data_IF_405543725429
#
_entry.id   IF_405543725429
#
_cell.length_a   1.000
_cell.length_b   1.000
_cell.length_c   1.000
_cell.angle_alpha   90.00
_cell.angle_beta   90.00
_cell.angle_gamma   90.00
#
_symmetry.space_group_name_H-M   'P 1'
#
loop_
_entity.id
_entity.type
_entity.pdbx_description
1 polymer ?
#
# COMPACT_ATOMS: atom_id res chain seq x y z
N UNK A 1 25.24 61.49 24.13
CA UNK A 1 26.70 61.43 23.97
C UNK A 1 26.88 60.30 22.89
N UNK A 2 26.67 60.90 21.59
CA UNK A 2 27.41 61.46 20.01
C UNK A 2 28.48 59.53 19.75
N UNK A 3 26.92 59.79 19.03
CA UNK A 3 27.94 58.53 17.50
C UNK A 3 29.50 59.89 16.81
N UNK A 4 29.94 58.81 15.54
CA UNK A 4 29.26 59.52 14.20
C UNK A 4 29.34 57.72 13.45
N UNK A 5 29.27 57.33 12.74
CA UNK A 5 28.32 57.95 11.25
C UNK A 5 29.25 57.93 9.89
N UNK A 6 28.58 57.64 8.92
CA UNK A 6 29.14 58.03 7.53
C UNK A 6 29.62 57.01 6.74
N UNK A 7 29.49 56.07 5.52
CA UNK A 7 29.18 56.29 4.03
C UNK A 7 29.21 55.22 3.52
N UNK A 8 27.63 54.54 2.82
CA UNK A 8 27.12 55.16 1.50
C UNK A 8 27.99 54.46 0.20
N UNK A 9 27.61 53.77 -1.11
CA UNK A 9 26.13 54.51 -2.03
C UNK A 9 25.92 52.94 -2.46
N UNK A 10 24.37 52.82 -3.05
CA UNK A 10 23.71 52.91 -3.28
C UNK A 10 23.58 53.02 -5.16
N UNK A 11 23.02 52.22 -5.90
CA UNK A 11 22.79 52.48 -7.30
C UNK A 11 21.17 51.69 -7.23
N UNK A 12 19.86 52.23 -7.71
CA UNK A 12 18.80 51.83 -8.00
C UNK A 12 18.50 52.46 -9.79
N UNK A 13 17.85 51.73 -10.59
CA UNK A 13 17.14 52.00 -11.79
C UNK A 13 15.97 51.29 -11.59
N UNK A 14 14.90 51.89 -11.78
CA UNK A 14 13.70 50.90 -12.19
C UNK A 14 12.61 52.30 -13.19
N UNK A 15 12.09 51.45 -13.79
CA UNK A 15 11.43 51.63 -15.23
C UNK A 15 10.71 51.13 -16.59
N UNK A 16 9.50 49.99 -16.12
CA UNK A 16 8.33 50.48 -16.81
C UNK A 16 8.32 50.63 -18.29
N UNK A 17 7.27 49.80 -18.76
CA UNK A 17 6.62 49.82 -20.14
C UNK A 17 5.54 48.80 -20.62
N UNK A 18 4.37 49.27 -20.43
CA UNK A 18 2.72 48.28 -20.77
C UNK A 18 2.34 48.57 -21.78
N UNK A 19 1.30 47.55 -22.16
CA UNK A 19 -0.07 46.92 -23.34
C UNK A 19 0.15 47.21 -24.18
N UNK A 20 -0.41 46.33 -24.73
CA UNK A 20 -1.50 46.01 -25.61
C UNK A 20 -2.11 46.06 -27.01
N UNK A 21 -2.79 44.81 -27.57
CA UNK A 21 -3.64 44.88 -28.86
C UNK A 21 -2.64 44.79 -30.34
N UNK A 22 -3.08 44.17 -31.26
CA UNK A 22 -3.91 42.91 -31.76
C UNK A 22 -4.64 43.35 -33.22
N UNK A 23 -4.55 42.32 -34.18
CA UNK A 23 -4.73 42.07 -35.42
C UNK A 23 -4.08 42.55 -36.27
N UNK A 24 -4.56 42.31 -37.61
CA UNK A 24 -5.58 41.29 -38.88
C UNK A 24 -4.47 40.82 -40.04
N UNK A 25 -5.52 39.98 -40.54
CA UNK A 25 -5.33 39.10 -41.90
C UNK A 25 -4.55 39.62 -42.83
N UNK A 26 -4.09 38.93 -43.94
CA UNK A 26 -4.48 38.94 -45.16
C UNK A 26 -3.49 38.89 -46.30
N UNK A 27 -2.73 38.02 -47.37
CA UNK A 27 -2.80 37.78 -48.59
C UNK A 27 -2.20 38.70 -49.91
N UNK A 28 -0.91 37.84 -50.32
CA UNK A 28 -0.85 38.17 -51.88
C UNK A 28 -0.09 37.29 -51.91
N UNK A 29 0.61 35.88 -53.42
CA UNK A 29 0.72 36.13 -54.55
C UNK A 29 2.04 36.61 -54.59
N UNK A 30 2.96 34.97 -55.62
CA UNK A 30 3.77 35.65 -56.44
C UNK A 30 4.76 34.43 -56.93
N UNK A 31 4.08 33.72 -57.71
CA UNK A 31 4.86 32.65 -58.39
C UNK A 31 6.34 33.21 -59.59
N UNK A 32 7.30 31.76 -59.00
CA UNK A 32 8.04 31.91 -60.87
C UNK A 32 8.23 30.21 -60.00
N UNK A 33 8.27 28.77 -61.39
CA UNK A 33 8.47 28.00 -61.76
C UNK A 33 10.10 27.81 -62.72
N UNK A 34 10.30 26.30 -62.62
CA UNK A 34 11.09 26.17 -63.22
C UNK A 34 11.46 24.83 -62.95
N UNK A 35 10.57 23.55 -63.07
CA UNK A 35 10.48 22.42 -64.38
C UNK A 35 12.11 21.96 -64.35
N UNK A 36 12.55 20.47 -64.28
CA UNK A 36 12.74 19.28 -65.17
C UNK A 36 12.90 18.06 -64.67
N UNK A 37 11.69 17.19 -64.84
CA UNK A 37 11.95 16.10 -65.61
C UNK A 37 13.01 14.90 -64.47
N UNK A 38 13.13 13.77 -64.37
CA UNK A 38 12.36 12.30 -65.11
C UNK A 38 12.94 11.21 -64.20
N UNK A 39 12.33 10.08 -63.91
CA UNK A 39 13.07 9.17 -63.73
C UNK A 39 11.72 7.86 -62.42
N UNK A 40 11.09 8.01 -63.28
CA UNK A 40 10.40 6.57 -63.95
C UNK A 40 10.55 4.96 -62.75
N UNK A 41 9.29 4.33 -61.88
CA UNK A 41 8.63 3.62 -61.69
C UNK A 41 9.39 2.46 -60.38
N UNK A 42 8.70 1.82 -59.47
CA UNK A 42 8.25 0.35 -59.50
C UNK A 42 7.01 0.66 -58.63
N UNK A 43 6.15 -0.19 -58.73
CA UNK A 43 4.78 -0.26 -58.21
C UNK A 43 4.55 -2.03 -57.49
N UNK A 44 4.21 -1.99 -56.40
CA UNK A 44 3.85 -3.01 -56.16
C UNK A 44 3.01 -2.87 -54.20
N UNK A 45 2.01 -2.89 -54.71
CA UNK A 45 0.87 -3.78 -53.22
C UNK A 45 0.74 -4.89 -53.17
N UNK A 46 0.22 -4.96 -51.70
CA UNK A 46 -0.12 -6.68 -51.63
C UNK A 46 -1.19 -6.30 -50.73
N UNK A 47 -2.69 -7.11 -51.40
CA UNK A 47 -3.74 -7.28 -51.40
C UNK A 47 -4.19 -7.42 -49.55
N UNK A 48 -4.91 -7.02 -48.90
CA UNK A 48 -5.43 -7.61 -47.57
C UNK A 48 -6.70 -8.84 -47.76
N UNK A 49 -6.13 -9.77 -47.30
CA UNK A 49 -7.21 -11.24 -47.10
C UNK A 49 -8.00 -11.56 -46.15
N UNK A 50 -8.68 -11.30 -45.90
CA UNK A 50 -9.55 -11.67 -44.63
C UNK A 50 -10.05 -13.08 -44.99
N UNK A 51 -10.01 -14.11 -43.83
CA UNK A 51 -10.39 -14.97 -43.61
C UNK A 51 -11.72 -15.26 -43.91
N UNK A 52 -12.45 -16.18 -44.27
CA UNK A 52 -14.14 -16.69 -44.63
C UNK A 52 -14.15 -18.14 -43.28
N UNK A 53 -15.02 -17.98 -42.39
CA UNK A 53 -15.54 -18.78 -41.72
C UNK A 53 -16.37 -19.51 -42.03
N UNK A 54 -16.99 -21.08 -42.07
CA UNK A 54 -17.86 -21.98 -42.81
C UNK A 54 -18.22 -22.22 -41.80
N UNK A 55 -19.45 -21.93 -41.79
CA UNK A 55 -20.24 -22.91 -40.99
C UNK A 55 -21.29 -23.72 -40.98
N UNK A 56 -21.63 -25.08 -41.36
CA UNK A 56 -22.27 -26.14 -41.69
C UNK A 56 -23.87 -26.58 -40.46
N UNK A 57 -24.49 -26.07 -40.78
CA UNK A 57 -26.10 -26.63 -39.94
C UNK A 57 -25.90 -27.90 -39.52
N UNK A 58 -26.33 -28.37 -38.12
CA UNK A 58 -27.28 -29.26 -37.76
C UNK A 58 -28.47 -29.23 -37.22
N UNK A 59 -29.80 -29.59 -37.49
CA UNK A 59 -31.31 -28.75 -37.12
C UNK A 59 -31.31 -29.43 -35.24
N UNK A 60 -32.64 -28.86 -35.23
CA UNK A 60 -32.65 -29.37 -33.71
C UNK A 60 -33.82 -28.44 -33.41
N UNK A 61 -34.91 -28.04 -33.28
CA UNK A 61 -36.52 -27.76 -33.23
C UNK A 61 -36.73 -27.09 -31.41
N UNK A 62 -37.39 -25.92 -31.82
CA UNK A 62 -38.59 -25.75 -30.58
C UNK A 62 -39.14 -24.65 -31.10
N UNK A 63 -40.27 -24.72 -31.14
CA UNK A 63 -41.55 -23.56 -31.02
C UNK A 63 -41.95 -22.97 -30.32
N UNK A 64 -42.25 -21.70 -30.70
CA UNK A 64 -43.61 -20.74 -30.22
C UNK A 64 -44.46 -20.18 -28.82
N UNK A 65 -43.77 -19.20 -29.15
CA UNK A 65 -44.61 -18.45 -27.93
C UNK A 65 -44.94 -17.08 -28.36
N UNK A 66 -46.26 -16.42 -28.90
CA UNK A 66 -47.47 -15.83 -28.26
C UNK A 66 -46.86 -14.21 -28.58
N UNK A 67 -47.56 -13.52 -29.74
CA UNK A 67 -47.92 -12.00 -29.24
C UNK A 67 -48.85 -11.68 -28.54
N UNK A 68 -48.85 -10.38 -27.68
CA UNK A 68 -49.84 -9.78 -27.18
C UNK A 68 -49.49 -8.18 -27.31
N UNK A 69 -50.04 -7.44 -28.28
CA UNK A 69 -50.37 -5.92 -28.03
C UNK A 69 -51.59 -5.54 -27.37
N UNK A 70 -51.45 -4.83 -26.60
CA UNK A 70 -52.85 -3.70 -26.39
C UNK A 70 -52.19 -2.03 -25.26
N UNK A 71 -52.27 -1.31 -26.22
CA UNK A 71 -52.17 0.00 -25.96
C UNK A 71 -53.47 0.52 -24.72
N UNK A 72 -53.50 0.96 -23.77
CA UNK A 72 -54.35 2.22 -23.41
C UNK A 72 -53.60 3.19 -22.53
N UNK A 73 -54.14 4.54 -22.85
CA UNK A 73 -54.03 5.69 -22.77
C UNK A 73 -54.90 5.98 -20.73
N UNK A 74 -54.18 6.91 -20.53
CA UNK A 74 -55.19 8.07 -19.84
C UNK A 74 -55.10 8.11 -18.45
N UNK A 75 -55.11 9.89 -17.85
CA UNK A 75 -55.49 10.87 -16.76
C UNK A 75 -55.97 10.75 -15.38
N UNK A 76 -54.92 11.33 -14.85
CA UNK A 76 -54.66 12.79 -14.66
C UNK A 76 -55.48 12.41 -12.13
N UNK A 77 -55.25 13.20 -11.58
CA UNK A 77 -55.45 13.86 -10.51
C UNK A 77 -55.79 13.16 -9.63
N UNK A 78 -55.69 13.36 -8.07
CA UNK A 78 -55.33 14.69 -7.18
C UNK A 78 -55.12 14.19 -5.40
N UNK A 79 -54.45 15.47 -5.27
CA UNK A 79 -54.39 16.03 -3.64
C UNK A 79 -54.62 15.36 -2.50
N UNK A 80 -53.67 15.22 -1.75
CA UNK A 80 -53.41 15.63 -0.38
C UNK A 80 -52.93 15.30 0.79
N UNK A 81 -51.99 16.00 1.33
CA UNK A 81 -51.45 16.85 2.44
C UNK A 81 -51.22 15.64 3.96
N UNK A 82 -50.54 16.17 4.44
CA UNK A 82 -50.14 15.64 6.21
C UNK A 82 -49.37 14.70 6.35
N UNK A 83 -48.78 14.90 7.26
CA UNK A 83 -48.24 15.33 8.99
C UNK A 83 -46.84 15.22 9.04
N UNK A 84 -45.95 16.35 9.64
CA UNK A 84 -44.59 16.52 10.34
C UNK A 84 -44.41 15.45 11.21
N UNK A 85 -43.62 14.50 12.21
CA UNK A 85 -43.59 14.50 13.86
C UNK A 85 -41.79 14.13 13.26
N UNK A 86 -40.96 15.06 14.28
CA UNK A 86 -39.96 14.84 14.97
C UNK A 86 -40.05 14.62 16.18
N UNK A 87 -39.40 13.40 16.73
CA UNK A 87 -39.05 12.97 18.30
C UNK A 87 -37.85 12.80 18.36
N UNK A 88 -36.65 13.72 19.46
CA UNK A 88 -35.60 14.07 19.63
C UNK A 88 -35.85 13.03 20.67
N UNK A 89 -34.61 12.05 21.05
CA UNK A 89 -35.29 11.45 22.40
C UNK A 89 -32.86 11.91 22.63
N UNK A 90 -33.07 12.47 23.59
CA UNK A 90 -32.13 13.18 25.17
C UNK A 90 -32.50 12.10 25.53
N UNK A 91 -30.83 11.48 25.39
CA UNK A 91 -30.70 10.29 26.99
C UNK A 91 -29.41 10.94 28.09
N UNK A 92 -29.77 11.29 28.93
CA UNK A 92 -29.50 11.93 30.14
C UNK A 92 -28.14 10.61 31.27
N UNK A 93 -27.25 11.58 31.60
CA UNK A 93 -26.44 10.84 32.50
C UNK A 93 -26.98 10.66 33.63
N UNK A 94 -26.43 9.35 33.92
CA UNK A 94 -26.35 9.45 35.53
C UNK A 94 -25.05 8.51 36.45
N UNK A 95 -24.29 9.69 37.04
CA UNK A 95 -23.07 9.38 37.72
C UNK A 95 -23.31 8.61 38.73
N UNK A 96 -22.92 7.60 39.27
CA UNK A 96 -22.90 7.50 40.97
C UNK A 96 -21.36 7.26 41.58
N UNK A 97 -21.41 8.17 42.09
CA UNK A 97 -20.35 7.60 43.47
C UNK A 97 -20.71 6.73 44.35
N UNK A 98 -19.47 5.95 44.84
CA UNK A 98 -19.47 5.57 46.29
C UNK A 98 -18.14 4.07 46.42
N UNK A 99 -17.34 4.27 47.45
CA UNK A 99 -16.23 4.37 47.39
C UNK A 99 -15.24 3.14 47.93
N UNK A 100 -13.91 3.22 47.83
CA UNK A 100 -13.04 2.43 48.92
C UNK A 100 -13.45 0.71 48.70
N UNK A 101 -12.13 0.05 48.47
CA UNK A 101 -11.17 -0.30 48.97
C UNK A 101 -9.52 -0.43 49.08
N UNK A 102 -8.67 -0.57 50.15
CA UNK A 102 -7.35 -0.36 49.76
C UNK A 102 -6.84 -1.92 50.28
N UNK A 103 -6.13 -3.06 49.52
CA UNK A 103 -4.89 -3.74 49.54
C UNK A 103 -3.62 -4.27 48.95
N UNK A 104 -2.69 -3.24 49.10
CA UNK A 104 -1.69 -3.28 49.07
C UNK A 104 -1.56 -5.25 49.89
N UNK A 105 -0.68 -5.62 48.36
CA UNK A 105 0.28 -6.31 48.74
C UNK A 105 1.42 -6.36 48.04
N UNK A 106 2.82 -5.79 49.35
CA UNK A 106 4.44 -5.60 49.45
C UNK A 106 4.90 -7.60 49.24
N UNK A 107 5.21 -7.83 48.66
CA UNK A 107 6.48 -8.79 48.23
C UNK A 107 7.46 -8.26 48.47
N UNK A 108 8.22 -8.45 49.50
CA UNK A 108 9.47 -8.10 49.84
C UNK A 108 10.44 -9.45 49.24
N UNK A 109 11.13 -9.07 48.13
CA UNK A 109 12.29 -10.27 48.04
C UNK A 109 13.42 -9.54 48.33
N UNK A 110 14.06 -9.50 49.16
CA UNK A 110 15.34 -9.66 50.07
C UNK A 110 16.63 -10.58 48.85
N UNK A 111 17.44 -9.94 47.81
CA UNK A 111 18.76 -10.09 48.31
C UNK A 111 19.74 -9.14 47.77
N UNK A 112 21.02 -9.17 49.22
CA UNK A 112 22.13 -8.64 49.07
C UNK A 112 23.04 -9.27 48.90
N UNK A 113 24.17 -8.99 47.69
CA UNK A 113 25.70 -9.50 47.84
C UNK A 113 26.10 -8.83 46.15
N UNK A 114 27.32 -8.63 46.13
CA UNK A 114 27.83 -8.07 46.83
C UNK A 114 29.11 -7.18 45.30
N UNK A 115 29.53 -6.30 45.87
CA UNK A 115 30.68 -5.54 44.99
C UNK A 115 32.26 -6.08 45.08
N UNK A 116 32.43 -6.70 43.93
CA UNK A 116 34.04 -7.03 43.97
C UNK A 116 34.22 -6.76 42.37
N UNK A 117 35.01 -5.40 42.41
CA UNK A 117 36.16 -4.93 41.57
C UNK A 117 37.27 -5.82 41.12
N UNK A 118 37.79 -6.65 40.13
CA UNK A 118 39.55 -6.63 39.85
C UNK A 118 39.40 -7.00 38.11
N UNK A 119 40.36 -6.30 37.96
CA UNK A 119 41.11 -5.48 36.51
C UNK A 119 41.68 -6.69 36.57
N UNK A 120 42.01 -7.56 35.16
CA UNK A 120 43.44 -8.00 34.70
C UNK A 120 42.96 -8.18 33.12
N UNK A 121 43.91 -7.75 32.17
CA UNK A 121 43.84 -8.29 30.80
C UNK A 121 43.88 -9.67 29.91
N UNK A 122 42.92 -9.21 28.95
CA UNK A 122 43.53 -9.61 27.29
C UNK A 122 43.66 -11.10 27.14
N UNK A 123 42.41 -11.75 26.72
CA UNK A 123 42.32 -12.52 25.38
C UNK A 123 41.12 -12.85 24.92
N UNK A 124 41.20 -12.35 23.17
CA UNK A 124 40.25 -11.99 22.44
C UNK A 124 39.56 -13.82 22.46
N UNK A 125 38.24 -13.71 23.25
CA UNK A 125 37.99 -14.99 23.29
C UNK A 125 36.59 -14.74 22.49
N UNK A 126 36.29 -15.69 21.57
CA UNK A 126 34.88 -15.93 20.78
C UNK A 126 33.64 -15.80 21.70
N UNK A 127 32.90 -14.78 21.81
CA UNK A 127 31.75 -14.99 23.12
C UNK A 127 30.99 -15.66 22.16
N UNK A 128 30.73 -16.78 22.37
CA UNK A 128 29.52 -18.08 21.75
C UNK A 128 28.86 -17.52 23.20
N UNK A 129 27.78 -16.53 22.69
CA UNK A 129 26.80 -16.55 23.51
C UNK A 129 25.78 -17.85 23.64
N UNK A 130 25.81 -18.68 24.02
CA UNK A 130 25.61 -19.97 24.70
C UNK A 130 23.90 -20.21 25.88
N UNK A 131 23.31 -18.87 25.35
CA UNK A 131 21.65 -18.69 25.57
C UNK A 131 20.91 -19.12 25.05
N UNK A 132 19.73 -19.57 25.24
CA UNK A 132 18.24 -19.93 23.82
C UNK A 132 18.52 -17.79 23.74
N UNK A 133 17.98 -18.04 22.37
CA UNK A 133 17.55 -16.67 21.85
C UNK A 133 16.79 -16.32 22.38
N UNK A 134 16.65 -15.03 22.47
CA UNK A 134 15.65 -14.34 23.13
C UNK A 134 14.71 -14.72 22.39
N UNK A 135 13.24 -14.47 22.93
CA UNK A 135 11.77 -14.64 22.00
C UNK A 135 11.88 -13.80 21.69
N UNK A 136 11.67 -13.97 20.02
CA UNK A 136 11.33 -12.92 18.84
C UNK A 136 12.83 -12.12 17.98
N UNK A 137 13.94 -13.12 18.64
CA UNK A 137 15.22 -12.42 17.92
C UNK A 137 14.79 -12.52 16.36
N UNK A 138 15.74 -12.13 15.24
CA UNK A 138 15.98 -11.74 14.25
C UNK A 138 16.98 -12.86 13.77
N UNK A 139 16.82 -14.31 13.04
CA UNK A 139 17.62 -15.08 12.50
C UNK A 139 18.45 -14.49 11.92
N UNK A 140 19.89 -14.83 11.79
CA UNK A 140 20.89 -14.82 10.51
C UNK A 140 20.27 -15.68 9.50
N UNK A 141 20.05 -15.14 8.13
CA UNK A 141 19.39 -16.62 7.51
C UNK A 141 20.01 -16.00 6.14
N UNK A 142 20.01 -16.61 4.87
CA UNK A 142 20.55 -16.18 3.60
C UNK A 142 20.23 -15.51 2.66
N UNK A 143 18.76 -15.20 3.07
CA UNK A 143 18.62 -13.83 2.30
C UNK A 143 17.90 -13.07 3.60
N UNK A 144 18.54 -12.26 3.80
CA UNK A 144 18.43 -11.07 4.97
C UNK A 144 16.84 -10.20 5.05
N UNK A 145 17.20 -9.87 6.13
CA UNK A 145 15.24 -9.82 6.90
C UNK A 145 15.52 -8.24 6.63
N UNK A 146 16.82 -7.23 6.48
CA UNK A 146 16.90 -6.11 7.36
C UNK A 146 17.99 -5.18 6.00
N UNK A 147 17.68 -5.95 5.19
CA UNK A 147 18.46 -5.03 3.86
C UNK A 147 17.59 -5.23 2.46
N UNK A 148 16.61 -5.03 2.67
CA UNK A 148 15.49 -4.65 1.68
C UNK A 148 13.91 -4.78 1.45
N UNK A 149 13.33 -5.05 0.92
CA UNK A 149 11.90 -5.06 1.13
C UNK A 149 11.48 -6.06 0.09
N UNK A 150 10.95 -7.05 0.45
CA UNK A 150 10.18 -8.21 0.11
C UNK A 150 8.92 -7.53 -0.90
N UNK A 151 8.69 -8.06 -1.96
CA UNK A 151 7.67 -7.35 -3.24
C UNK A 151 7.48 -8.90 -4.06
N UNK A 152 6.17 -8.75 -4.07
CA UNK A 152 5.15 -9.83 -4.49
C UNK A 152 4.50 -10.06 -6.14
N UNK A 153 4.84 -10.87 -7.13
CA UNK A 153 3.82 -10.42 -8.30
C UNK A 153 2.50 -10.69 -8.09
N UNK A 154 1.85 -10.11 -9.56
CA UNK A 154 0.28 -10.82 -9.53
C UNK A 154 0.46 -12.21 -10.08
N UNK A 155 1.28 -12.82 -10.43
CA UNK A 155 1.29 -14.55 -10.94
C UNK A 155 2.28 -15.00 -9.77
N UNK A 156 2.13 -14.49 -8.56
CA UNK A 156 3.35 -15.86 -7.70
C UNK A 156 4.56 -16.11 -7.94
N UNK A 157 5.07 -14.32 -8.21
CA UNK A 157 6.73 -14.74 -7.86
C UNK A 157 6.86 -13.78 -6.92
N UNK A 158 8.13 -14.15 -5.97
CA UNK A 158 8.56 -13.63 -4.65
C UNK A 158 10.40 -12.95 -5.35
N UNK A 159 10.14 -11.76 -5.23
CA UNK A 159 11.31 -10.74 -5.36
C UNK A 159 11.70 -9.70 -4.11
N UNK A 160 12.61 -9.45 -4.15
CA UNK A 160 13.38 -8.42 -3.24
C UNK A 160 13.66 -7.02 -3.89
N UNK A 161 13.26 -5.81 -3.51
CA UNK A 161 13.83 -4.68 -3.96
C UNK A 161 14.65 -4.21 -2.34
N UNK A 162 15.85 -3.42 -3.49
CA UNK A 162 16.97 -3.15 -2.14
C UNK A 162 17.09 -1.49 -3.03
N UNK A 163 16.50 -0.52 -1.88
CA UNK A 163 16.01 0.47 -1.97
C UNK A 163 17.56 1.27 -2.19
N UNK A 164 18.77 0.88 -1.62
CA UNK A 164 19.81 1.63 -1.69
C UNK A 164 20.39 1.59 -2.69
N UNK A 165 20.12 0.23 -3.98
CA UNK A 165 20.34 0.71 -5.23
C UNK A 165 19.26 0.28 -5.99
N UNK A 166 18.08 0.51 -5.98
CA UNK A 166 17.28 0.88 -6.46
C UNK A 166 16.92 -0.46 -7.39
N UNK A 167 17.37 -1.46 -6.90
CA UNK A 167 17.53 -2.68 -7.99
C UNK A 167 16.15 -3.92 -7.11
N UNK A 168 15.91 -4.61 -8.35
CA UNK A 168 14.92 -5.83 -7.85
C UNK A 168 16.29 -7.39 -8.14
N UNK A 169 15.55 -8.16 -7.38
CA UNK A 169 16.31 -9.51 -7.60
C UNK A 169 15.23 -10.41 -7.29
N UNK A 170 14.98 -11.59 -8.51
CA UNK A 170 13.91 -12.49 -8.24
C UNK A 170 14.44 -13.49 -7.59
N UNK A 171 13.43 -13.77 -6.32
CA UNK A 171 13.83 -15.13 -5.44
C UNK A 171 13.42 -16.34 -6.24
N UNK A 172 12.11 -15.95 -6.38
CA UNK A 172 11.58 -17.23 -7.47
C UNK A 172 9.92 -17.16 -7.79
N UNK A 173 9.67 -18.08 -8.58
CA UNK A 173 8.29 -18.51 -8.09
C UNK A 173 7.86 -19.86 -7.17
N UNK A 174 6.55 -19.41 -6.62
CA UNK A 174 6.03 -19.78 -5.56
C UNK A 174 5.24 -20.85 -6.29
N UNK A 175 5.86 -22.43 -5.21
CA UNK A 175 5.14 -24.14 -5.51
C UNK A 175 3.81 -23.42 -4.55
N UNK A 176 2.70 -22.88 -4.20
CA UNK A 176 1.58 -23.43 -3.85
C UNK A 176 0.28 -24.31 -4.19
N UNK A 177 0.85 -25.35 -4.93
CA UNK A 177 -0.20 -26.34 -5.13
C UNK A 177 -1.03 -25.73 -6.82
N UNK A 178 -0.47 -24.53 -7.40
CA UNK A 178 -1.66 -24.32 -8.22
C UNK A 178 -2.34 -23.02 -8.08
N UNK A 179 -1.83 -22.58 -6.73
CA UNK A 179 -2.70 -21.37 -6.52
C UNK A 179 -1.29 -20.02 -7.48
N UNK A 180 -1.74 -19.79 -8.17
CA UNK A 180 -0.93 -18.56 -8.97
C UNK A 180 -0.87 -17.07 -8.64
N UNK A 181 -2.75 -16.59 -8.28
CA UNK A 181 -3.97 -15.29 -8.35
C UNK A 181 -3.29 -14.79 -6.85
N UNK A 182 -2.33 -14.17 -6.89
CA UNK A 182 -2.38 -13.43 -5.09
C UNK A 182 -2.95 -12.03 -5.07
N UNK A 183 -3.07 -11.84 -4.24
CA UNK A 183 -3.90 -10.21 -3.40
C UNK A 183 -2.93 -9.73 -2.10
N UNK A 184 -2.39 -9.85 -1.29
CA UNK A 184 -1.10 -9.19 -0.39
C UNK A 184 -0.08 -10.28 0.39
N UNK A 185 0.69 -9.17 0.64
CA UNK A 185 1.75 -10.30 1.45
C UNK A 185 2.27 -9.28 2.56
N UNK A 186 2.71 -10.37 3.31
CA UNK A 186 3.26 -9.93 5.07
C UNK A 186 4.66 -10.78 5.24
N UNK A 187 5.54 -10.64 5.43
CA UNK A 187 6.61 -11.30 5.94
C UNK A 187 7.42 -11.23 7.03
N UNK A 188 7.15 -11.88 8.11
CA UNK A 188 7.27 -12.79 9.53
C UNK A 188 8.90 -12.34 9.94
N UNK A 189 9.14 -12.48 11.11
CA UNK A 189 10.84 -12.45 11.46
C UNK A 189 11.52 -13.66 11.80
N UNK A 190 10.89 -14.79 10.89
CA UNK A 190 11.52 -15.98 10.72
C UNK A 190 11.84 -16.06 9.57
N UNK A 191 12.14 -15.57 8.42
CA UNK A 191 11.75 -15.46 7.10
C UNK A 191 10.73 -16.04 6.28
N UNK A 192 9.38 -15.72 6.82
CA UNK A 192 8.10 -16.42 6.08
C UNK A 192 7.35 -15.35 5.60
N UNK A 193 7.42 -15.23 4.04
CA UNK A 193 6.58 -14.87 3.51
C UNK A 193 5.34 -15.31 3.44
N UNK A 194 3.92 -14.66 4.70
CA UNK A 194 2.34 -15.05 4.54
C UNK A 194 1.91 -14.31 3.65
N UNK A 195 1.42 -15.23 2.22
CA UNK A 195 0.85 -14.71 1.10
C UNK A 195 -0.66 -15.04 1.09
N UNK A 196 -1.36 -14.11 0.90
CA UNK A 196 -2.87 -14.21 0.78
C UNK A 196 -2.91 -14.35 -0.57
N UNK A 197 -3.44 -15.02 -1.17
CA UNK A 197 -4.47 -15.59 -2.44
C UNK A 197 -6.09 -15.21 -2.97
N UNK A 198 -6.36 -14.81 -3.85
CA UNK A 198 -7.61 -14.35 -4.14
C UNK A 198 -8.38 -15.66 -4.27
N UNK A 199 -8.89 -15.57 -3.26
CA UNK A 199 -10.13 -16.75 -2.37
C UNK A 199 -9.95 -16.39 -1.31
N UNK A 200 -9.11 -15.63 -0.27
CA UNK A 200 -8.77 -15.93 1.01
C UNK A 200 -7.59 -16.87 1.78
N UNK A 201 -7.68 -17.63 0.89
CA UNK A 201 -6.57 -18.56 1.44
C UNK A 201 -4.49 -17.65 1.75
N UNK A 202 -4.78 -17.98 2.87
CA UNK A 202 -3.16 -18.04 3.40
C UNK A 202 -2.31 -18.83 3.36
N UNK A 203 -0.68 -18.51 2.53
CA UNK A 203 0.23 -19.67 2.47
C UNK A 203 1.19 -19.14 3.34
N UNK A 204 2.52 -19.74 3.78
CA UNK A 204 3.55 -19.31 4.24
C UNK A 204 4.76 -19.89 3.15
N UNK A 205 5.40 -18.66 3.07
CA UNK A 205 6.45 -19.04 2.09
C UNK A 205 7.71 -18.88 2.84
N UNK A 206 8.99 -19.99 2.62
CA UNK A 206 10.29 -19.43 3.19
C UNK A 206 11.02 -18.93 2.26
N UNK A 207 11.24 -17.73 2.73
CA UNK A 207 11.99 -16.31 1.63
C UNK A 207 13.33 -17.18 1.36
N UNK A 208 13.94 -17.58 1.37
CA UNK A 208 15.37 -18.75 1.50
C UNK A 208 15.08 -20.02 0.22
N UNK A 209 13.75 -20.42 0.27
CA UNK A 209 13.53 -21.52 -0.20
C UNK A 209 11.82 -21.62 -1.15
N UNK A 210 11.38 -20.83 -1.94
CA UNK A 210 10.45 -20.50 -2.43
C UNK A 210 9.25 -21.38 -2.98
N UNK A 211 9.64 -22.24 -3.31
CA UNK A 211 9.54 -23.58 -3.25
C UNK A 211 8.63 -24.49 -2.67
N UNK A 212 9.28 -24.04 -1.01
CA UNK A 212 8.37 -24.34 0.38
C UNK A 212 7.40 -23.32 0.65
N UNK A 213 6.00 -24.19 0.23
CA UNK A 213 4.97 -23.31 0.20
C UNK A 213 4.13 -23.93 1.48
N UNK A 214 3.74 -23.95 2.10
CA UNK A 214 2.89 -24.29 3.47
C UNK A 214 1.37 -23.82 3.67
N UNK A 215 0.66 -24.68 3.76
CA UNK A 215 -0.49 -24.27 4.71
C UNK A 215 -0.69 -24.32 6.23
N UNK A 216 -0.53 -22.67 6.37
CA UNK A 216 -0.69 -22.63 8.21
C UNK A 216 -1.87 -23.33 8.74
N UNK A 217 -3.15 -23.53 7.77
CA UNK A 217 -4.50 -23.78 8.17
C UNK A 217 -5.22 -22.87 8.54
N UNK A 218 -5.14 -21.39 7.97
CA UNK A 218 -5.66 -20.41 8.56
C UNK A 218 -7.02 -21.00 7.49
N UNK A 219 -8.27 -20.37 8.10
CA UNK A 219 -9.65 -20.94 7.86
C UNK A 219 -9.81 -19.93 6.78
N UNK A 220 -9.93 -19.67 5.51
CA UNK A 220 -10.71 -18.39 4.30
C UNK A 220 -12.38 -17.75 5.40
N UNK A 221 -12.51 -16.56 4.94
CA UNK A 221 -14.04 -15.72 5.11
C UNK A 221 -13.87 -15.90 6.72
N UNK A 222 -13.37 -15.78 7.46
CA UNK A 222 -13.39 -15.73 8.76
C UNK A 222 -14.49 -14.52 9.36
N UNK A 223 -14.84 -13.96 9.75
CA UNK A 223 -15.85 -13.22 10.20
C UNK A 223 -16.48 -12.16 9.12
N UNK A 224 -16.17 -13.15 7.91
CA UNK A 224 -16.96 -12.60 6.33
C UNK A 224 -15.60 -11.87 5.81
N UNK A 225 -14.13 -12.03 6.38
CA UNK A 225 -13.41 -10.78 5.88
C UNK A 225 -12.56 -12.62 4.64
N UNK A 226 -13.17 -11.65 3.73
CA UNK A 226 -11.95 -12.96 2.13
C UNK A 226 -10.82 -12.40 2.31
N UNK A 227 -10.49 -10.80 1.66
CA UNK A 227 -9.61 -10.32 1.14
C UNK A 227 -8.87 -9.30 2.07
N UNK A 228 -7.50 -9.06 2.15
CA UNK A 228 -7.17 -7.64 3.45
C UNK A 228 -5.93 -7.61 2.75
N UNK A 229 -5.56 -6.21 2.54
CA UNK A 229 -4.11 -5.75 2.82
C UNK A 229 -3.65 -6.42 4.12
N UNK A 230 -2.09 -6.37 4.62
CA UNK A 230 -1.60 -6.62 5.95
C UNK A 230 -0.13 -6.76 5.85
N UNK A 231 0.21 -6.57 7.06
CA UNK A 231 1.52 -6.76 7.42
C UNK A 231 2.07 -7.02 8.52
N UNK A 232 3.13 -7.49 9.14
CA UNK A 232 3.74 -8.24 10.62
C UNK A 232 3.76 -6.96 11.42
N UNK A 233 3.51 -6.11 12.58
CA UNK A 233 4.08 -5.29 13.27
C UNK A 233 3.94 -6.07 14.56
N UNK A 234 5.71 -5.09 15.28
CA UNK A 234 5.89 -5.59 16.64
C UNK A 234 5.04 -4.79 17.52
N UNK A 235 5.07 -5.88 18.80
CA UNK A 235 3.94 -5.58 19.68
C UNK A 235 4.35 -4.12 20.28
N UNK A 236 5.94 -3.92 20.26
CA UNK A 236 6.19 -2.52 20.48
C UNK A 236 7.40 -2.42 20.64
N UNK A 237 8.73 -1.19 20.81
CA UNK A 237 10.19 -1.29 20.73
C UNK A 237 10.68 -1.87 21.81
N UNK A 238 10.21 -2.30 23.20
CA UNK A 238 10.53 -3.38 23.74
C UNK A 238 9.71 -4.60 23.91
N UNK A 239 8.86 -5.36 23.40
CA UNK A 239 8.29 -6.35 22.88
C UNK A 239 8.30 -6.67 21.48
N UNK A 240 9.10 -7.41 21.31
CA UNK A 240 9.48 -7.42 19.15
C UNK A 240 8.85 -8.68 18.92
N UNK A 241 7.84 -9.28 19.62
CA UNK A 241 6.77 -9.99 18.91
C UNK A 241 6.22 -9.74 18.20
N UNK A 242 5.45 -10.17 17.15
CA UNK A 242 4.69 -9.75 15.82
C UNK A 242 3.51 -10.46 15.90
N UNK A 243 2.69 -9.67 15.54
CA UNK A 243 1.16 -9.72 15.00
C UNK A 243 0.81 -9.01 13.72
N UNK A 244 0.14 -10.31 12.98
CA UNK A 244 -0.45 -9.40 11.46
C UNK A 244 -1.80 -8.83 12.03
N UNK A 245 -1.58 -8.05 11.25
CA UNK A 245 -2.56 -6.48 10.83
C UNK A 245 -3.32 -6.52 9.78
N UNK A 246 -4.12 -6.04 9.32
CA UNK A 246 -4.72 -5.88 7.87
C UNK A 246 -6.22 -4.75 7.78
N UNK A 247 -6.45 -4.57 6.45
CA UNK A 247 -7.34 -3.68 5.89
C UNK A 247 -8.17 -4.71 5.08
N UNK A 248 -9.49 -4.50 5.51
CA UNK A 248 -10.50 -5.55 4.31
C UNK A 248 -10.82 -4.21 3.20
N UNK A 249 -10.77 -5.75 2.21
CA UNK A 249 -11.76 -5.20 0.85
C UNK A 249 -12.83 -5.90 0.86
N UNK A 250 -13.75 -5.36 0.52
CA UNK A 250 -15.12 -6.23 0.15
C UNK A 250 -15.04 -7.25 -0.96
N UNK A 251 -14.60 -6.71 -1.56
CA UNK A 251 -14.30 -7.84 -2.89
C UNK A 251 -15.43 -7.62 -4.01
N UNK A 252 -16.22 -6.14 -3.92
CA UNK A 252 -17.26 -5.58 -4.89
C UNK A 252 -16.76 -4.37 -5.35
N UNK A 253 -16.59 -3.99 -6.42
CA UNK A 253 -16.06 -2.70 -7.58
C UNK A 253 -14.90 -2.28 -7.00
N UNK A 254 -14.13 -1.11 -7.27
CA UNK A 254 -12.86 -0.43 -7.25
C UNK A 254 -12.92 -0.24 -5.90
N UNK A 255 -11.39 -0.41 -5.21
CA UNK A 255 -10.86 -0.09 -4.13
C UNK A 255 -11.37 1.48 -4.37
N UNK A 256 -12.09 1.61 -2.78
CA UNK A 256 -12.39 3.28 -2.25
C UNK A 256 -12.17 3.49 -1.04
N UNK A 257 -12.74 4.80 -0.42
CA UNK A 257 -12.58 5.69 0.44
C UNK A 257 -13.67 6.24 0.76
N UNK A 258 -14.12 6.62 2.00
CA UNK A 258 -15.51 6.58 2.79
C UNK A 258 -15.56 6.08 4.11
N UNK A 259 -16.53 7.02 4.83
CA UNK A 259 -16.02 6.81 6.23
C UNK A 259 -16.89 5.27 6.42
N UNK A 260 -15.81 4.56 7.53
CA UNK A 260 -16.21 3.89 8.22
C UNK A 260 -16.54 2.22 7.22
N UNK A 261 -15.82 2.56 5.97
CA UNK A 261 -16.07 1.49 4.73
C UNK A 261 -15.37 0.23 4.96
N UNK A 262 -14.44 0.06 5.58
CA UNK A 262 -13.35 -0.79 6.01
C UNK A 262 -13.40 -1.49 7.44
N UNK A 263 -12.69 -2.38 7.64
CA UNK A 263 -12.32 -3.22 8.87
C UNK A 263 -11.00 -2.88 8.67
N UNK A 264 -10.59 -2.63 10.43
CA UNK A 264 -9.36 -2.69 10.33
C UNK A 264 -9.27 -4.17 11.31
N UNK A 265 -8.80 -5.10 10.95
CA UNK A 265 -8.42 -6.80 11.58
C UNK A 265 -7.34 -6.72 12.05
N UNK A 266 -7.05 -7.89 13.09
CA UNK A 266 -5.71 -8.63 13.66
C UNK A 266 -5.69 -9.82 13.27
N UNK A 267 -4.55 -10.82 13.54
CA UNK A 267 -4.91 -12.17 13.19
C UNK A 267 -3.55 -12.49 13.96
N UNK A 268 -3.97 -13.36 15.35
CA UNK A 268 -2.52 -13.90 15.51
C UNK A 268 -2.06 -15.06 15.10
N UNK A 269 -0.98 -14.71 14.95
CA UNK A 269 -0.04 -15.47 14.18
C UNK A 269 0.07 -17.42 14.17
N UNK A 270 -0.39 -17.64 15.97
CA UNK A 270 0.00 -18.70 16.02
C UNK A 270 -1.57 -19.61 16.30
N UNK A 271 -2.24 -18.93 16.34
CA UNK A 271 -4.12 -19.31 16.22
C UNK A 271 -4.84 -19.37 14.90
N UNK A 272 -4.17 -18.17 14.30
CA UNK A 272 -4.86 -18.16 13.14
C UNK A 272 -6.05 -17.55 13.29
N UNK A 273 -6.00 -16.65 13.96
CA UNK A 273 -8.02 -15.92 14.66
C UNK A 273 -8.23 -14.68 14.23
N UNK A 274 -8.46 -14.74 13.02
CA UNK A 274 -9.33 -12.76 12.85
C UNK A 274 -9.85 -12.46 14.00
N UNK A 275 -9.48 -11.25 14.25
CA UNK A 275 -10.32 -10.63 14.77
C UNK A 275 -10.56 -9.23 13.95
N UNK A 276 -11.79 -8.32 14.85
CA UNK A 276 -12.29 -7.40 13.92
C UNK A 276 -12.09 -6.12 14.98
N UNK A 277 -11.23 -4.95 14.94
CA UNK A 277 -10.58 -4.48 15.59
C UNK A 277 -11.64 -2.72 15.99
N UNK A 278 -11.44 -2.68 14.59
CA UNK A 278 -12.64 -1.33 14.24
C UNK A 278 -12.49 -0.58 13.56
N UNK A 279 -12.81 0.01 12.54
CA UNK A 279 -13.30 0.66 11.58
C UNK A 279 -11.92 1.68 10.43
N UNK A 280 -11.97 1.49 9.34
CA UNK A 280 -11.26 2.44 8.51
C UNK A 280 -12.22 2.88 7.56
N UNK A 281 -11.39 3.88 6.71
CA UNK A 281 -11.98 4.86 5.48
C UNK A 281 -11.61 4.22 4.49
N UNK A 282 -11.00 2.55 4.21
CA UNK A 282 -10.46 2.39 2.85
C UNK A 282 -11.46 1.19 2.95
N UNK A 283 -11.88 0.58 1.64
CA UNK A 283 -12.65 -0.51 1.37
C UNK A 283 -10.94 -1.12 0.16
N UNK A 284 -10.44 -1.55 0.82
CA UNK A 284 -9.42 -1.92 0.52
C UNK A 284 -7.79 -1.00 0.48
N UNK A 285 -7.18 -1.44 1.78
CA UNK A 285 -5.85 -0.37 1.51
C UNK A 285 -4.56 -1.68 2.03
N UNK A 286 -3.46 -1.61 1.72
CA UNK A 286 -2.56 -2.32 1.98
C UNK A 286 -2.05 -1.73 3.48
N UNK A 287 -1.34 -2.62 4.23
CA UNK A 287 -0.67 -2.18 5.40
C UNK A 287 0.86 -2.31 5.27
N UNK A 288 2.11 -1.58 6.15
CA UNK A 288 2.56 -2.10 6.56
C UNK A 288 3.12 -1.73 8.30
N UNK A 289 4.04 -2.50 8.54
CA UNK A 289 4.31 -2.57 10.27
C UNK A 289 5.87 -1.95 10.38
N UNK A 290 6.08 -1.76 11.62
CA UNK A 290 7.45 -1.42 11.53
C UNK A 290 7.99 -2.52 13.18
N UNK A 291 9.23 -2.48 12.97
CA UNK A 291 10.01 -2.93 14.56
C UNK A 291 9.70 -2.24 15.38
N UNK A 292 9.66 -1.02 15.86
CA UNK A 292 8.94 0.17 16.78
C UNK A 292 7.51 -0.36 17.34
N UNK A 293 6.84 -0.46 16.37
CA UNK A 293 5.14 -1.37 16.83
C UNK A 293 4.51 -0.43 15.99
N UNK A 294 4.59 0.29 15.21
CA UNK A 294 3.75 1.15 14.55
C UNK A 294 3.35 1.23 13.21
N UNK A 295 1.95 0.69 12.73
CA UNK A 295 1.25 0.37 12.09
C UNK A 295 0.87 1.37 10.83
N UNK A 296 1.19 1.04 9.25
CA UNK A 296 0.38 2.21 8.89
C UNK A 296 -0.46 1.87 7.61
N UNK A 297 -1.68 2.42 7.21
CA UNK A 297 -2.60 2.11 6.09
C UNK A 297 -2.43 2.71 4.87
N UNK A 298 -1.75 2.10 3.10
CA UNK A 298 -1.86 3.30 2.12
C UNK A 298 -3.57 2.86 1.09
N UNK A 299 -3.86 3.84 0.88
CA UNK A 299 -5.36 3.51 0.38
C UNK A 299 -5.34 4.90 -0.30
N UNK A 300 -7.04 4.84 -0.54
CA UNK A 300 -7.94 5.90 -1.14
C UNK A 300 -7.61 6.25 -2.40
N UNK A 301 -8.17 7.33 -2.86
CA UNK A 301 -8.37 7.70 -3.75
C UNK A 301 -8.41 9.56 -4.33
N UNK A 302 -7.56 10.04 -5.17
CA UNK A 302 -7.71 11.89 -5.48
C UNK A 302 -6.82 12.34 -4.14
N UNK A 303 -5.63 12.44 -3.73
CA UNK A 303 -4.91 11.73 -3.86
C UNK A 303 -4.83 10.55 -3.01
N UNK A 304 -3.75 9.12 -3.61
CA UNK A 304 -3.54 8.43 -2.29
C UNK A 304 -3.10 8.72 -0.94
N UNK A 305 -3.39 8.02 -0.08
CA UNK A 305 -2.99 8.72 1.52
C UNK A 305 -2.34 7.73 2.27
N UNK A 306 -1.31 7.90 2.58
CA UNK A 306 -0.50 7.21 4.18
C UNK A 306 -1.54 7.84 4.99
N UNK A 307 -1.77 6.67 5.91
CA UNK A 307 -2.36 6.76 7.21
C UNK A 307 -1.58 5.83 8.35
N UNK A 308 -1.04 6.72 9.55
CA UNK A 308 -0.57 5.77 10.73
C UNK A 308 -2.20 5.18 11.33
N UNK A 309 -1.90 4.18 11.46
CA UNK A 309 -2.89 3.51 12.58
C UNK A 309 -2.99 3.17 13.98
N UNK A 310 -3.65 3.21 14.97
CA UNK A 310 -4.10 3.02 16.38
C UNK A 310 -4.22 1.44 16.45
N UNK A 311 -3.29 0.43 16.77
CA UNK A 311 -3.54 -0.81 16.41
C UNK A 311 -4.35 -1.85 16.91
N UNK A 312 -5.00 -0.74 18.29
CA UNK A 312 -5.74 -1.61 19.20
C UNK A 312 -7.70 -1.09 18.17
N UNK A 313 -7.60 0.11 17.70
CA UNK A 313 -9.10 0.30 17.32
C UNK A 313 -8.79 0.34 15.85
N UNK A 314 -7.90 0.51 14.72
CA UNK A 314 -8.00 1.37 13.47
C UNK A 314 -8.34 2.38 13.58
N UNK A 315 -8.07 3.28 14.30
CA UNK A 315 -8.43 4.85 14.24
C UNK A 315 -7.18 5.28 13.78
N UNK A 316 -7.37 6.33 12.55
CA UNK A 316 -5.90 7.23 11.96
C UNK A 316 -5.48 8.06 12.95
N UNK A 317 -4.12 8.32 13.27
CA UNK A 317 -3.22 8.60 14.06
C UNK A 317 -3.02 9.71 13.35
N UNK A 318 -2.69 9.81 12.33
CA UNK A 318 -2.14 10.96 11.22
C UNK A 318 -2.56 10.27 9.74
N UNK A 319 -2.73 11.38 9.15
CA UNK A 319 -2.98 11.30 7.54
C UNK A 319 -2.36 12.13 7.13
N UNK A 320 -1.73 11.47 6.10
CA UNK A 320 -1.11 12.38 4.89
C UNK A 320 -1.44 12.10 3.50
N UNK A 321 -1.95 12.78 2.75
CA UNK A 321 -2.31 13.27 1.64
C UNK A 321 -1.10 13.03 0.60
N UNK A 322 -1.16 11.96 -0.62
CA UNK A 322 0.41 11.86 -1.08
C UNK A 322 0.01 12.69 -2.81
N UNK A 323 0.11 13.82 -2.22
CA UNK A 323 -0.13 14.41 -3.84
C UNK A 323 0.56 14.06 -4.85
N UNK A 324 0.33 13.82 -5.98
CA UNK A 324 0.85 13.21 -7.27
C UNK A 324 1.10 11.63 -7.03
N UNK A 325 0.48 11.04 -6.11
CA UNK A 325 0.44 9.41 -6.24
C UNK A 325 -1.13 9.00 -6.72
N UNK A 326 -1.52 8.25 -7.55
CA UNK A 326 -2.57 7.86 -7.54
C UNK A 326 -2.87 6.13 -7.56
N UNK A 327 -3.57 5.35 -7.54
CA UNK A 327 -3.90 4.09 -7.52
C UNK A 327 -4.52 4.39 -8.48
N UNK A 328 -4.22 4.34 -9.89
CA UNK A 328 -5.17 4.11 -10.87
C UNK A 328 -5.98 2.82 -11.50
N UNK A 329 -5.24 1.91 -11.49
CA UNK A 329 -5.66 0.18 -12.38
C UNK A 329 -5.45 -1.06 -10.87
N UNK A 330 -5.80 -0.53 -10.27
CA UNK A 330 -5.66 -1.34 -8.94
C UNK A 330 -4.46 -2.36 -8.33
N UNK A 331 -3.59 -2.40 -9.25
CA UNK A 331 -2.32 -3.12 -8.66
C UNK A 331 -1.36 -1.98 -7.65
N UNK A 332 -1.73 -2.36 -6.10
CA UNK A 332 -0.67 -1.40 -6.00
C UNK A 332 -0.33 -2.12 -4.20
N UNK A 333 0.96 -2.02 -4.02
CA UNK A 333 1.56 -2.32 -2.61
C UNK A 333 2.29 -0.48 -1.94
N UNK A 334 2.89 -1.27 -1.05
CA UNK A 334 3.52 0.15 0.10
C UNK A 334 4.39 -1.21 1.14
N UNK A 335 5.69 -0.38 1.49
CA UNK A 335 6.70 -0.95 2.81
C UNK A 335 7.29 0.28 3.10
N UNK A 336 7.21 -0.01 4.72
CA UNK A 336 8.47 0.76 5.15
C UNK A 336 9.81 0.23 5.22
N UNK A 337 10.46 0.92 5.30
CA UNK A 337 12.04 0.17 5.36
C UNK A 337 13.16 1.79 5.24
N UNK A 338 14.06 1.44 6.73
CA UNK A 338 14.86 2.37 6.92
C UNK A 338 14.90 3.81 6.98
N UNK A 339 13.39 4.19 7.80
CA UNK A 339 12.58 5.96 7.80
C UNK A 339 11.81 5.97 6.69
N UNK A 340 11.88 5.31 5.49
CA UNK A 340 11.17 5.76 4.53
C UNK A 340 10.22 5.01 4.28
N UNK A 341 9.17 5.25 3.11
CA UNK A 341 7.97 4.58 2.90
C UNK A 341 8.22 4.16 1.38
N UNK A 342 8.07 2.83 0.46
CA UNK A 342 7.75 2.73 -0.80
C UNK A 342 6.56 2.36 -1.37
N UNK A 343 6.50 3.05 -1.75
CA UNK A 343 4.88 3.14 -2.81
C UNK A 343 4.70 2.31 -4.41
N UNK A 344 4.79 0.70 -4.24
CA UNK A 344 4.31 0.34 -5.34
C UNK A 344 2.85 0.51 -6.46
N UNK A 345 2.82 1.53 -7.24
CA UNK A 345 1.40 1.51 -7.86
C UNK A 345 1.79 0.73 -9.38
N UNK A 346 0.43 0.76 -10.07
CA UNK A 346 0.77 0.11 -10.91
C UNK A 346 0.93 1.18 -12.43
N UNK A 347 2.01 0.78 -13.21
CA UNK A 347 2.27 2.13 -14.09
C UNK A 347 1.36 2.54 -15.47
N UNK A 348 1.37 3.90 -15.59
CA UNK A 348 0.72 4.36 -16.28
C UNK A 348 1.00 3.43 -17.73
N UNK A 349 1.90 3.27 -18.51
CA UNK A 349 2.64 2.84 -19.33
C UNK A 349 2.06 1.67 -19.56
N UNK A 350 2.97 0.71 -18.89
CA UNK A 350 2.92 -1.14 -18.46
C UNK A 350 2.15 -1.67 -17.69
N UNK A 351 0.18 -2.14 -18.03
CA UNK A 351 -0.14 -2.62 -16.79
C UNK A 351 0.10 -4.24 -16.51
N UNK A 352 1.72 -4.64 -17.03
CA UNK A 352 2.41 -5.57 -16.30
C UNK A 352 3.16 -5.57 -15.59
N UNK A 353 3.89 -3.63 -15.19
CA UNK A 353 4.62 -3.23 -14.60
C UNK A 353 4.35 -2.09 -13.44
N UNK A 354 5.23 -2.37 -12.37
CA UNK A 354 4.68 -1.71 -11.48
C UNK A 354 6.11 0.02 -11.63
N UNK A 355 5.26 1.10 -10.85
CA UNK A 355 6.32 2.33 -10.27
C UNK A 355 6.53 2.13 -9.02
N UNK A 356 8.26 2.70 -8.77
CA UNK A 356 8.35 2.72 -7.61
C UNK A 356 8.88 3.98 -6.85
N UNK A 357 7.94 4.81 -5.94
CA UNK A 357 8.08 6.04 -5.47
C UNK A 357 8.22 5.94 -4.07
N UNK A 358 9.09 6.72 -3.74
CA UNK A 358 9.84 6.86 -2.39
C UNK A 358 9.03 8.03 -1.88
N UNK A 359 8.49 8.15 -0.56
CA UNK A 359 8.37 9.66 0.51
C UNK A 359 9.47 9.25 1.10
N UNK A 360 10.47 10.34 1.09
CA UNK A 360 11.34 10.70 2.59
C UNK A 360 10.30 10.77 3.68
N UNK A 361 10.89 10.20 4.68
CA UNK A 361 9.27 10.38 5.80
C UNK A 361 10.36 11.04 7.07
N UNK A 362 11.26 10.39 7.04
CA UNK A 362 12.20 10.78 7.85
C UNK A 362 12.98 12.23 8.17
N UNK A 363 12.53 13.03 7.00
CA UNK A 363 13.51 13.81 6.05
C UNK A 363 15.31 14.31 6.42
N UNK A 364 15.84 12.91 5.79
CA UNK A 364 16.72 12.84 5.90
C UNK A 364 18.00 13.69 5.62
N UNK A 365 17.22 14.80 4.56
CA UNK A 365 17.68 15.19 3.65
C UNK A 365 17.60 17.18 4.83
N UNK A 366 17.02 16.53 5.54
CA UNK A 366 16.69 17.96 6.36
C UNK A 366 16.25 19.16 5.91
N UNK A 367 15.71 19.30 4.87
CA UNK A 367 14.85 20.09 3.61
C UNK A 367 13.62 20.75 4.74
N UNK A 368 13.04 19.64 6.01
CA UNK A 368 11.73 20.32 6.36
C UNK A 368 10.60 19.61 5.63
N UNK A 369 10.48 18.53 4.65
CA UNK A 369 9.49 18.76 3.74
C UNK A 369 9.65 16.78 3.31
N UNK A 370 8.10 15.93 3.89
CA UNK A 370 8.81 14.64 3.47
C UNK A 370 8.40 14.90 1.31
N UNK A 371 9.22 14.63 1.13
CA UNK A 371 9.36 14.95 -0.33
C UNK A 371 8.87 13.52 -0.96
N UNK A 372 7.71 13.38 -1.74
CA UNK A 372 7.59 12.29 -3.04
C UNK A 372 8.45 12.37 -4.21
N UNK A 373 9.13 10.99 -4.42
CA UNK A 373 10.28 11.14 -5.43
C UNK A 373 9.82 9.84 -6.26
N UNK A 374 9.67 9.94 -7.47
CA UNK A 374 9.74 8.56 -8.70
C UNK A 374 11.24 8.09 -8.60
N UNK A 375 11.03 6.87 -8.28
CA UNK A 375 12.38 5.96 -8.35
C UNK A 375 12.82 5.31 -9.52
N UNK A 376 11.51 4.82 -10.02
CA UNK A 376 11.63 3.70 -11.24
C UNK A 376 10.03 4.31 -11.43
N UNK A 377 10.04 3.92 -13.00
CA UNK A 377 8.77 3.79 -13.91
C UNK A 377 8.48 3.16 -14.34
N UNK A 378 8.96 1.89 -14.20
CA UNK A 378 8.51 0.71 -15.15
C UNK A 378 10.02 -0.62 -14.59
N UNK A 379 9.09 -0.95 -13.32
CA UNK A 379 9.62 -2.29 -12.36
C UNK A 379 9.67 -3.18 -13.04
N UNK A 380 10.19 -5.19 -13.15
CA UNK A 380 10.33 -5.58 -14.03
C UNK A 380 9.02 -6.93 -13.64
N UNK A 381 8.24 -6.24 -13.10
CA UNK A 381 6.47 -7.10 -12.61
C UNK A 381 5.64 -6.07 -12.16
N UNK A 382 4.46 -6.30 -12.22
CA UNK A 382 3.19 -5.89 -11.35
C UNK A 382 3.32 -6.25 -10.01
N UNK A 383 3.60 -5.49 -9.32
CA UNK A 383 3.69 -5.44 -7.62
C UNK A 383 2.06 -6.06 -6.77
N UNK A 384 2.01 -6.66 -6.47
CA UNK A 384 0.36 -6.66 -5.47
C UNK A 384 0.24 -6.80 -4.39
N UNK A 385 1.96 -7.12 -3.62
CA UNK A 385 2.37 -6.99 -2.25
C UNK A 385 3.14 -6.71 -1.79
N UNK A 386 3.45 -6.06 -0.96
CA UNK A 386 5.04 -5.82 -0.69
C UNK A 386 4.85 -5.84 1.08
N UNK A 387 6.34 -6.34 1.76
CA UNK A 387 6.50 -6.76 3.04
C UNK A 387 7.48 -6.54 3.65
N UNK A 388 8.06 -5.82 4.86
CA UNK A 388 8.95 -6.01 5.47
C UNK A 388 9.09 -7.33 6.59
N UNK A 389 9.96 -7.87 6.69
CA UNK A 389 10.30 -8.22 8.29
C UNK A 389 9.87 -6.61 9.24
N UNK A 390 9.31 -7.63 10.49
CA UNK A 390 9.56 -6.59 11.50
C UNK A 390 11.43 -6.30 12.18
N UNK A 391 12.69 -7.03 11.75
CA UNK A 391 13.63 -6.88 11.77
C UNK A 391 13.90 -6.01 11.02
N UNK A 392 13.58 -5.70 9.77
CA UNK A 392 14.06 -4.26 9.09
C UNK A 392 14.38 -2.90 9.91
N UNK A 393 15.21 -2.33 9.74
CA UNK A 393 15.56 -0.82 10.83
C UNK A 393 14.30 0.16 10.20
N UNK A 394 14.50 0.77 11.29
CA UNK A 394 13.20 1.59 11.77
C UNK A 394 14.16 3.02 11.37
N UNK A 395 14.64 3.36 11.27
CA UNK A 395 15.88 4.10 11.08
C UNK A 395 17.04 3.95 9.88
N UNK A 396 17.35 5.54 9.03
CA UNK A 396 18.47 5.11 8.71
C UNK A 396 19.99 4.49 8.98
N UNK A 397 20.58 3.13 7.98
CA UNK A 397 21.63 2.52 8.17
C UNK A 397 22.36 3.58 8.03
#
# INVERSE_FOLDING_TARGET
MMRPTLIGSLLLVAACGDSVQATDSAVSEGATATDTSDGTTATSTPTTTAPTTTTTATEGGQTDSDTGTTTSTSTTDDSTTTTTTSETTTTTTTSTTDPIDTTTSTSTSTTQAETTTTTTDGETTAETTDGPPAPCECPDIEVPLDDGIFVLSGDAELWKYFPETNSFTMLGGLDCGGLLSTFSMAVDRQGFAWVQFVGGELRKIDVTDVANCEDPGYAPGQLGVDNFGMAFVSNSQFDQCDQIYGNTYSGIGPFSEGPNIGDFIGIDPDSLQLSKLGKTNFDGAELTGTGDGRAFEFGGTGPAKLVEVDKASGAALDVLPLAGLEINNGAFAFAFFAGDFYFFTDSDNDFFASEVTRLDYDDSDNNGIQDLELLTSDAPLLIVGAGVSTCAPVAPM
#
